data_IF_868143771207
#
_entry.id   IF_868143771207
#
_cell.length_a   1.000
_cell.length_b   1.000
_cell.length_c   1.000
_cell.angle_alpha   90.00
_cell.angle_beta   90.00
_cell.angle_gamma   90.00
#
_symmetry.space_group_name_H-M   'P 1'
#
loop_
_entity.id
_entity.type
_entity.pdbx_description
1 polymer ?
#
# COMPACT_ATOMS: atom_id res chain seq x y z
N UNK A 1 -41.82 -0.39 6.57
CA UNK A 1 -40.92 -0.55 6.12
C UNK A 1 -40.49 0.87 5.06
N UNK A 2 -41.84 1.47 4.34
CA UNK A 2 -41.82 3.11 3.61
C UNK A 2 -41.15 4.19 4.28
N UNK A 3 -41.41 3.97 6.05
CA UNK A 3 -40.63 5.22 6.76
C UNK A 3 -39.07 4.89 6.53
N UNK A 4 -38.67 3.68 7.37
CA UNK A 4 -37.01 3.22 6.88
C UNK A 4 -36.52 3.78 5.93
N UNK A 5 -37.10 3.31 4.12
CA UNK A 5 -36.32 3.78 3.00
C UNK A 5 -36.50 4.67 2.56
N UNK A 6 -37.04 5.62 3.18
CA UNK A 6 -37.69 7.12 2.84
C UNK A 6 -35.98 8.27 3.77
N UNK A 7 -36.40 7.68 4.93
CA UNK A 7 -35.68 8.27 6.13
C UNK A 7 -33.82 7.82 5.77
N UNK A 8 -33.29 6.91 5.12
CA UNK A 8 -32.29 6.41 4.81
C UNK A 8 -32.16 6.91 3.49
N UNK A 9 -33.09 7.01 1.95
CA UNK A 9 -32.80 7.51 1.10
C UNK A 9 -32.49 8.90 1.42
N UNK A 10 -33.11 9.87 2.59
CA UNK A 10 -32.86 11.31 3.14
C UNK A 10 -31.55 11.71 4.04
N UNK A 11 -31.15 10.30 4.57
CA UNK A 11 -29.53 10.38 5.09
C UNK A 11 -28.65 10.22 4.08
N UNK A 12 -28.66 9.14 2.98
CA UNK A 12 -27.46 8.84 1.24
C UNK A 12 -27.32 10.39 1.06
N UNK A 13 -28.51 11.07 0.91
CA UNK A 13 -28.71 11.82 -0.43
C UNK A 13 -27.93 13.36 0.38
N UNK A 14 -28.05 13.45 1.90
CA UNK A 14 -26.89 14.36 2.52
C UNK A 14 -25.60 14.69 1.44
N UNK A 15 -25.21 15.75 1.04
CA UNK A 15 -23.99 16.14 0.93
C UNK A 15 -22.92 15.79 1.66
N UNK A 16 -22.88 16.28 2.76
CA UNK A 16 -21.69 15.61 3.52
C UNK A 16 -21.59 14.03 3.45
N UNK A 17 -22.54 13.54 3.32
CA UNK A 17 -22.16 11.83 3.28
C UNK A 17 -21.71 11.46 2.13
N UNK A 18 -22.19 12.12 1.02
CA UNK A 18 -21.96 11.58 -0.44
C UNK A 18 -20.25 11.75 -0.68
N UNK A 19 -20.08 13.21 -0.39
CA UNK A 19 -18.94 13.48 -0.79
C UNK A 19 -17.95 12.89 0.36
N UNK A 20 -18.32 12.76 1.35
CA UNK A 20 -17.21 11.59 2.37
C UNK A 20 -17.16 10.13 1.81
N UNK A 21 -18.01 9.33 1.24
CA UNK A 21 -18.24 8.27 0.82
C UNK A 21 -17.32 8.45 -0.61
N UNK A 22 -17.36 9.94 -1.57
CA UNK A 22 -16.40 9.45 -2.76
C UNK A 22 -15.30 9.65 -2.46
N UNK A 23 -14.84 10.50 -1.37
CA UNK A 23 -13.80 10.77 -1.16
C UNK A 23 -12.47 9.41 -0.73
N UNK A 24 -13.46 8.89 0.51
CA UNK A 24 -12.84 7.07 0.38
C UNK A 24 -12.87 5.93 -0.53
N UNK A 25 -13.87 6.56 -1.35
CA UNK A 25 -13.64 5.36 -2.57
C UNK A 25 -12.40 5.52 -3.01
N UNK A 26 -12.09 6.98 -3.83
CA UNK A 26 -11.39 7.57 -4.45
C UNK A 26 -9.84 7.44 -3.70
N UNK A 27 -10.11 7.17 -2.79
CA UNK A 27 -8.82 7.11 -1.50
C UNK A 27 -8.25 5.42 -1.34
N UNK A 28 -9.20 4.73 -1.55
CA UNK A 28 -8.97 2.95 -1.29
C UNK A 28 -8.58 2.94 -2.85
N UNK A 29 -9.41 3.33 -3.84
CA UNK A 29 -8.72 2.88 -5.38
C UNK A 29 -7.38 3.32 -5.68
N UNK A 30 -6.84 4.50 -5.15
CA UNK A 30 -5.84 5.30 -5.40
C UNK A 30 -4.68 4.41 -4.39
N UNK A 31 -5.14 4.09 -3.20
CA UNK A 31 -3.43 3.53 -2.97
C UNK A 31 -3.40 1.76 -2.93
N UNK A 32 -4.67 1.37 -3.69
CA UNK A 32 -4.68 0.51 -4.85
C UNK A 32 -3.69 -0.04 -5.85
N UNK A 33 -3.68 1.43 -6.31
CA UNK A 33 -3.21 1.57 -8.06
C UNK A 33 -1.44 1.73 -7.24
N UNK A 34 -1.05 2.34 -6.64
CA UNK A 34 0.34 3.33 -5.87
C UNK A 34 0.82 1.37 -5.43
N UNK A 35 0.02 0.65 -4.86
CA UNK A 35 0.46 -0.43 -3.87
C UNK A 35 0.85 -1.21 -5.05
N UNK A 36 -0.20 -1.56 -6.21
CA UNK A 36 0.41 -2.42 -7.45
C UNK A 36 1.37 -1.85 -8.07
N UNK A 37 1.74 -0.65 -8.06
CA UNK A 37 3.17 0.03 -8.72
C UNK A 37 4.42 -0.55 -7.68
N UNK A 38 4.40 -0.34 -6.52
CA UNK A 38 5.37 -1.06 -5.63
C UNK A 38 5.35 -2.35 -5.62
N UNK A 39 4.51 -3.21 -5.50
CA UNK A 39 4.98 -4.68 -5.43
C UNK A 39 5.20 -4.93 -7.13
N UNK A 40 4.46 -4.34 -7.90
CA UNK A 40 4.29 -5.18 -9.35
C UNK A 40 5.58 -4.81 -10.11
N UNK A 41 5.93 -4.01 -9.93
CA UNK A 41 6.98 -2.62 -10.62
C UNK A 41 8.23 -2.69 -9.57
N UNK A 42 8.24 -1.66 -8.85
CA UNK A 42 9.01 -1.38 -7.55
C UNK A 42 9.81 -2.78 -6.86
N UNK A 43 9.53 -3.33 -6.66
CA UNK A 43 9.92 -4.28 -5.56
C UNK A 43 10.55 -5.00 -6.38
N UNK A 44 10.79 -6.21 -7.71
CA UNK A 44 10.91 -6.52 -8.32
C UNK A 44 12.76 -6.30 -9.28
N UNK A 45 12.50 -4.45 -9.22
CA UNK A 45 13.66 -3.92 -9.71
C UNK A 45 14.40 -3.70 -8.19
N UNK A 46 13.79 -2.75 -7.15
CA UNK A 46 14.60 -3.07 -5.77
C UNK A 46 16.00 -4.67 -5.69
N UNK A 47 14.66 -6.00 -5.60
CA UNK A 47 15.27 -6.91 -5.53
C UNK A 47 16.20 -7.01 -6.20
N UNK A 48 16.30 -6.75 -8.09
CA UNK A 48 17.02 -6.86 -9.07
C UNK A 48 18.60 -6.48 -8.99
N UNK A 49 18.31 -5.15 -8.07
CA UNK A 49 19.34 -4.04 -7.63
C UNK A 49 19.97 -4.48 -6.39
N UNK A 50 19.66 -4.88 -5.47
CA UNK A 50 20.32 -5.88 -4.40
C UNK A 50 21.04 -6.68 -4.73
N UNK A 51 19.96 -7.84 -5.85
CA UNK A 51 20.64 -8.99 -5.83
C UNK A 51 22.40 -8.40 -6.75
N UNK A 52 22.50 -7.79 -7.79
CA UNK A 52 23.48 -7.38 -8.18
C UNK A 52 24.48 -6.95 -7.31
N UNK A 53 24.07 -6.36 -6.07
CA UNK A 53 25.36 -5.82 -4.79
C UNK A 53 25.65 -6.56 -3.86
N UNK A 54 24.74 -7.37 -3.44
CA UNK A 54 24.75 -8.65 -2.30
C UNK A 54 24.91 -10.05 -2.55
N UNK A 55 24.64 -10.13 -3.99
CA UNK A 55 24.31 -11.44 -4.20
C UNK A 55 22.96 -12.33 -3.96
N UNK A 56 22.63 -13.15 -5.17
CA UNK A 56 21.36 -13.66 -4.92
C UNK A 56 20.62 -14.00 -3.69
N UNK A 57 19.43 -13.60 -3.15
CA UNK A 57 19.02 -13.84 -2.27
C UNK A 57 18.85 -13.49 -1.52
N UNK A 58 19.12 -11.43 -1.69
CA UNK A 58 19.32 -11.01 -0.63
C UNK A 58 17.96 -9.80 0.36
N UNK A 59 17.04 -10.04 -0.51
CA UNK A 59 15.40 -10.33 0.45
C UNK A 59 14.62 -11.48 0.61
N UNK A 60 15.42 -12.09 -0.10
CA UNK A 60 14.28 -13.43 0.00
C UNK A 60 14.59 -14.67 0.93
N UNK A 61 16.26 -14.04 1.65
CA UNK A 61 16.63 -14.92 2.93
C UNK A 61 16.88 -13.97 4.07
N UNK A 62 15.77 -13.05 4.11
CA UNK A 62 15.78 -11.40 5.28
C UNK A 62 14.98 -12.08 6.74
N UNK A 63 15.43 -14.26 6.72
CA UNK A 63 14.19 -14.51 8.05
C UNK A 63 14.84 -14.30 8.86
N UNK A 64 14.70 -13.80 10.43
CA UNK A 64 15.34 -14.33 11.57
C UNK A 64 14.52 -15.23 11.93
N UNK A 65 14.74 -16.65 11.93
CA UNK A 65 14.18 -17.23 12.71
C UNK A 65 14.12 -17.43 13.97
N UNK A 66 13.51 -17.05 14.98
CA UNK A 66 13.11 -17.51 16.50
C UNK A 66 13.15 -19.13 16.64
N UNK A 67 12.41 -19.98 16.04
CA UNK A 67 12.71 -21.33 15.76
C UNK A 67 11.94 -21.89 14.44
N UNK A 68 13.04 -23.11 14.18
CA UNK A 68 12.95 -23.33 12.64
C UNK A 68 12.33 -24.99 13.06
N UNK A 69 11.08 -25.26 12.26
CA UNK A 69 10.22 -26.64 12.24
C UNK A 69 10.88 -26.68 10.59
N UNK A 70 11.02 -28.34 10.56
CA UNK A 70 11.60 -28.55 9.19
C UNK A 70 10.15 -29.87 9.10
N UNK A 71 9.67 -29.58 7.71
CA UNK A 71 8.93 -30.00 7.13
C UNK A 71 9.83 -31.78 6.62
N UNK A 72 8.85 -32.84 6.75
CA UNK A 72 9.02 -34.20 6.77
C UNK A 72 9.97 -34.45 5.65
N UNK A 73 10.47 -33.66 4.68
CA UNK A 73 11.37 -33.37 3.84
C UNK A 73 12.55 -32.72 4.10
N UNK A 74 13.06 -32.21 5.14
CA UNK A 74 13.62 -31.21 5.55
C UNK A 74 13.98 -29.97 4.96
N UNK A 75 12.73 -29.14 4.33
CA UNK A 75 12.54 -28.18 4.22
C UNK A 75 12.37 -27.17 4.77
N UNK A 76 12.60 -25.83 5.17
CA UNK A 76 11.98 -25.13 6.55
C UNK A 76 10.28 -24.79 5.93
N UNK A 77 9.86 -25.57 7.09
CA UNK A 77 8.08 -25.33 7.19
C UNK A 77 7.60 -23.67 7.72
N UNK A 78 7.92 -22.83 6.73
CA UNK A 78 7.13 -21.57 7.28
C UNK A 78 6.10 -21.31 7.88
N UNK A 79 5.18 -22.43 7.72
CA UNK A 79 3.66 -22.32 8.14
C UNK A 79 3.81 -22.07 10.14
N UNK A 80 5.10 -23.49 10.26
CA UNK A 80 5.13 -23.37 11.67
C UNK A 80 5.85 -23.09 12.26
N UNK A 81 7.08 -22.85 11.49
CA UNK A 81 7.92 -22.25 11.91
C UNK A 81 8.04 -20.32 12.32
N UNK A 82 8.74 -20.08 13.61
CA UNK A 82 8.48 -18.91 14.08
C UNK A 82 10.07 -18.16 13.41
N UNK A 83 9.50 -16.98 12.69
CA UNK A 83 10.23 -15.69 12.11
C UNK A 83 9.85 -15.01 11.82
N UNK A 84 11.09 -13.84 11.87
CA UNK A 84 10.85 -12.01 11.49
C UNK A 84 11.19 -12.28 10.30
N UNK A 85 10.34 -12.03 8.95
CA UNK A 85 10.61 -11.14 7.58
C UNK A 85 10.80 -10.03 7.61
N UNK A 86 11.98 -9.71 6.95
CA UNK A 86 12.82 -8.11 7.54
C UNK A 86 12.55 -8.11 5.90
N UNK A 87 12.07 -8.52 4.72
CA UNK A 87 12.12 -8.37 3.64
C UNK A 87 10.58 -7.40 3.46
N UNK A 88 9.55 -8.03 4.60
CA UNK A 88 8.18 -7.59 4.36
C UNK A 88 8.37 -6.92 5.19
N UNK A 89 8.79 -6.49 5.62
CA UNK A 89 8.92 -4.92 6.38
C UNK A 89 9.59 -4.03 6.10
N UNK A 90 10.65 -4.12 5.57
CA UNK A 90 11.27 -3.12 4.23
C UNK A 90 10.46 -2.70 3.12
N UNK A 91 9.51 -3.95 2.51
CA UNK A 91 9.16 -3.67 1.33
C UNK A 91 7.64 -2.85 1.74
N UNK A 92 7.01 -3.08 3.19
CA UNK A 92 6.13 -2.18 3.78
C UNK A 92 6.44 -0.85 4.02
N UNK A 93 7.64 -0.50 4.53
CA UNK A 93 8.58 0.74 4.57
C UNK A 93 7.90 1.28 3.42
N UNK A 94 9.00 0.79 1.97
CA UNK A 94 8.91 1.13 0.83
C UNK A 94 7.61 1.77 -0.08
N UNK A 95 6.40 0.36 0.58
CA UNK A 95 5.44 1.26 -0.62
C UNK A 95 4.75 2.67 0.52
N UNK A 96 4.90 2.50 2.12
CA UNK A 96 4.54 3.64 2.75
C UNK A 96 5.03 5.12 2.26
N UNK A 97 6.39 5.22 1.84
CA UNK A 97 6.97 6.12 1.42
C UNK A 97 6.83 6.30 0.08
N UNK A 98 6.46 5.67 -0.65
CA UNK A 98 5.98 5.33 -2.30
C UNK A 98 4.89 6.65 -2.32
N UNK A 99 3.52 5.84 -1.28
CA UNK A 99 2.02 6.77 -1.71
C UNK A 99 2.10 7.79 -0.51
N UNK A 100 3.12 8.27 0.13
CA UNK A 100 3.51 9.57 0.68
C UNK A 100 3.92 10.68 -0.26
N UNK A 101 4.88 9.94 -1.09
CA UNK A 101 5.50 11.02 -1.65
C UNK A 101 4.89 11.43 -3.24
N UNK A 102 3.92 10.31 -3.19
CA UNK A 102 2.79 10.11 -4.50
C UNK A 102 1.90 11.34 -4.25
N UNK A 103 1.30 11.49 -3.20
CA UNK A 103 0.23 12.41 -2.62
C UNK A 103 1.12 13.65 -2.54
N UNK A 104 2.12 13.55 -2.49
CA UNK A 104 2.78 14.78 -1.79
C UNK A 104 2.96 15.86 -2.76
N UNK A 105 2.99 14.99 -4.54
CA UNK A 105 3.72 15.87 -5.63
C UNK A 105 1.92 15.84 -6.45
N UNK A 106 0.94 15.28 -5.77
CA UNK A 106 -0.59 15.38 -6.25
C UNK A 106 -0.67 16.80 -5.43
N UNK A 107 -0.88 16.58 -4.16
CA UNK A 107 -1.16 18.12 -3.55
C UNK A 107 -0.31 18.95 -4.08
N UNK A 108 1.36 18.95 -4.17
CA UNK A 108 2.02 19.92 -4.89
C UNK A 108 1.51 20.77 -6.16
N UNK A 109 0.64 19.37 -7.21
CA UNK A 109 0.66 20.15 -8.44
C UNK A 109 -1.03 20.47 -8.08
N UNK A 110 -2.02 20.71 -7.48
CA UNK A 110 -2.88 20.73 -7.18
C UNK A 110 -3.09 22.24 -6.87
N UNK A 111 -1.92 22.38 -5.68
CA UNK A 111 -1.89 23.52 -5.34
C UNK A 111 -0.94 24.76 -5.96
N UNK A 112 -0.10 24.29 -7.28
CA UNK A 112 0.45 24.71 -8.29
C UNK A 112 -0.90 25.32 -8.76
N UNK A 113 -1.64 24.78 -9.56
CA UNK A 113 -2.47 24.89 -10.56
C UNK A 113 -3.24 26.04 -9.81
N UNK A 114 -3.84 25.80 -8.71
CA UNK A 114 -4.93 26.55 -8.07
C UNK A 114 -3.66 28.04 -8.22
N UNK A 115 -3.04 28.03 -7.86
CA UNK A 115 -2.30 30.06 -7.76
C UNK A 115 -1.92 30.03 -9.22
N UNK A 116 -2.28 29.26 -10.46
CA UNK A 116 -1.93 29.40 -11.60
C UNK A 116 -3.67 30.33 -12.22
N UNK A 117 -4.34 29.67 -11.36
CA UNK A 117 -5.75 30.16 -11.89
C UNK A 117 -6.05 31.60 -11.04
N UNK A 118 -5.66 31.82 -9.66
CA UNK A 118 -5.54 33.33 -8.92
C UNK A 118 -4.43 34.44 -9.85
N UNK A 119 -4.28 34.71 -10.86
CA UNK A 119 -3.59 36.21 -11.18
C UNK A 119 -4.47 37.45 -10.40
N UNK A 120 -3.95 37.57 -10.02
CA UNK A 120 -4.01 39.01 -8.81
C UNK A 120 -4.25 39.90 -10.04
#
# INVERSE_FOLDING_TARGET
MKKFFRDFKAFISRGNVMDLAVGMIIGTAFTAIVTALSEGILKPLINYVLALIFGEGAMTESFTFLKQVFDDTGAIDLANSIYIDWGGVINAVINFLLIALVLFVILKATMAAKGALSPK
#
